data_IF_481296017412
#
_entry.id   IF_481296017412
#
_cell.length_a   1.000
_cell.length_b   1.000
_cell.length_c   1.000
_cell.angle_alpha   90.00
_cell.angle_beta   90.00
_cell.angle_gamma   90.00
#
_symmetry.space_group_name_H-M   'P 1'
#
loop_
_entity.id
_entity.type
_entity.pdbx_description
1 polymer ?
#
# COMPACT_ATOMS: atom_id res chain seq x y z
N UNK A 1 -13.53 -7.36 18.45
CA UNK A 1 -12.54 -8.37 17.88
C UNK A 1 -12.54 -8.22 16.83
N UNK A 2 -11.47 -8.79 15.99
CA UNK A 2 -11.53 -9.39 14.71
C UNK A 2 -10.45 -8.06 13.74
N UNK A 3 -9.99 -6.71 13.89
CA UNK A 3 -9.70 -5.64 13.92
C UNK A 3 -8.02 -5.87 13.87
N UNK A 4 -7.93 -6.13 12.62
CA UNK A 4 -5.86 -5.93 12.41
C UNK A 4 -5.48 -5.26 12.27
N UNK A 5 -5.81 -4.10 11.59
CA UNK A 5 -5.79 -2.75 11.21
C UNK A 5 -6.87 -2.01 10.65
N UNK A 6 -6.23 -0.42 10.66
CA UNK A 6 -6.97 0.39 9.82
C UNK A 6 -6.38 1.01 8.54
N UNK A 7 -7.12 0.54 7.29
CA UNK A 7 -5.98 1.09 5.64
C UNK A 7 -7.47 1.89 4.82
N UNK A 8 -6.60 2.09 4.23
CA UNK A 8 -7.62 3.18 3.07
C UNK A 8 -7.37 1.98 2.22
N UNK A 9 -8.65 1.43 1.74
CA UNK A 9 -9.15 0.36 1.18
C UNK A 9 -9.24 1.23 -0.57
N UNK A 10 -8.09 0.26 -1.45
CA UNK A 10 -8.08 1.21 -2.81
C UNK A 10 -9.39 1.15 -3.80
N UNK A 11 -10.25 2.08 -4.58
CA UNK A 11 -11.27 1.88 -4.94
C UNK A 11 -11.12 1.31 -6.48
N UNK A 12 -9.79 1.60 -7.07
CA UNK A 12 -9.23 0.92 -8.59
C UNK A 12 -8.07 0.66 -8.32
N UNK A 13 -7.66 -0.54 -8.05
CA UNK A 13 -6.61 -1.29 -7.96
C UNK A 13 -5.64 -1.06 -8.94
N UNK A 14 -6.58 -1.72 -10.22
CA UNK A 14 -6.10 -2.06 -11.52
C UNK A 14 -5.44 -0.61 -11.93
N UNK A 15 -6.25 0.50 -11.77
CA UNK A 15 -5.88 1.59 -12.33
C UNK A 15 -4.25 2.16 -11.77
N UNK A 16 -3.80 1.87 -10.24
CA UNK A 16 -2.68 1.88 -9.70
C UNK A 16 -1.86 1.35 -10.58
N UNK A 17 -2.10 -0.02 -10.96
CA UNK A 17 -1.36 -1.00 -11.30
C UNK A 17 -0.73 -0.48 -12.95
N UNK A 18 -1.77 -0.39 -13.44
CA UNK A 18 -1.71 0.88 -15.20
C UNK A 18 -0.49 1.45 -15.05
N UNK A 19 -0.76 2.60 -14.29
CA UNK A 19 -0.52 3.97 -13.98
C UNK A 19 1.45 3.55 -13.55
N UNK A 20 2.05 2.50 -12.36
CA UNK A 20 2.86 2.01 -12.44
C UNK A 20 3.64 1.03 -13.79
N UNK A 21 2.65 0.75 -14.12
CA UNK A 21 3.43 0.14 -15.65
C UNK A 21 4.22 1.29 -16.99
N UNK A 22 2.47 2.13 -16.91
CA UNK A 22 2.65 3.37 -17.91
C UNK A 22 4.55 4.20 -17.54
N UNK A 23 4.65 3.97 -16.07
CA UNK A 23 5.85 4.53 -15.46
C UNK A 23 7.12 4.09 -15.62
N UNK A 24 6.98 2.23 -16.43
CA UNK A 24 8.30 1.06 -15.97
C UNK A 24 8.35 0.34 -15.12
N UNK A 25 7.09 0.55 -14.12
CA UNK A 25 7.31 -0.50 -12.42
C UNK A 25 6.02 -1.38 -13.32
N UNK A 26 6.39 -2.81 -12.99
CA UNK A 26 5.59 -3.78 -13.65
C UNK A 26 5.68 -4.87 -12.36
N UNK A 27 4.94 -5.36 -11.94
CA UNK A 27 4.71 -6.74 -10.72
C UNK A 27 5.91 -7.64 -12.14
N UNK A 28 6.70 -8.34 -10.91
CA UNK A 28 7.61 -9.24 -11.53
C UNK A 28 6.72 -10.40 -11.65
N UNK A 29 6.52 -11.19 -12.38
CA UNK A 29 6.01 -12.82 -13.10
C UNK A 29 6.11 -13.82 -12.05
N UNK A 30 5.09 -14.34 -11.27
CA UNK A 30 4.94 -14.93 -10.34
C UNK A 30 4.68 -14.43 -8.69
N UNK A 31 4.49 -13.02 -8.85
CA UNK A 31 4.50 -12.69 -7.83
C UNK A 31 2.88 -12.35 -7.38
N UNK A 32 2.53 -12.06 -6.60
CA UNK A 32 1.31 -11.88 -6.23
C UNK A 32 0.80 -11.16 -5.36
N UNK A 33 -0.51 -10.66 -5.60
CA UNK A 33 -1.15 -8.83 -4.57
C UNK A 33 -1.21 -9.88 -2.93
N UNK A 34 -1.47 -8.49 -2.49
CA UNK A 34 -1.70 -8.38 -0.75
C UNK A 34 -2.58 -9.57 -0.97
N UNK A 35 -3.14 -9.53 -1.34
CA UNK A 35 -4.69 -10.84 -1.31
C UNK A 35 -4.16 -12.09 -2.28
N UNK A 36 -4.43 -13.30 -1.29
CA UNK A 36 -4.20 -14.18 -2.43
C UNK A 36 -5.01 -14.56 -3.45
N UNK A 37 -4.47 -14.99 -4.38
CA UNK A 37 -5.15 -15.16 -5.63
C UNK A 37 -5.50 -14.06 -6.82
N UNK A 38 -5.06 -12.34 -5.88
CA UNK A 38 -5.43 -11.70 -6.70
C UNK A 38 -3.78 -11.25 -7.11
N UNK A 39 -3.63 -10.53 -8.39
CA UNK A 39 -2.41 -9.95 -8.75
C UNK A 39 -2.34 -8.34 -8.47
N UNK A 40 -3.49 -7.69 -7.35
CA UNK A 40 -3.80 -6.31 -7.56
C UNK A 40 -3.73 -5.99 -6.03
N UNK A 41 -3.21 -4.82 -5.61
CA UNK A 41 -3.10 -4.23 -4.52
C UNK A 41 -3.97 -3.95 -3.77
N UNK A 42 -4.28 -3.99 -1.94
CA UNK A 42 -5.50 -4.13 -1.71
C UNK A 42 -5.63 -2.88 -0.82
N UNK A 43 -4.77 -2.22 -0.30
CA UNK A 43 -5.00 -1.22 0.58
C UNK A 43 -3.86 -0.62 1.20
N UNK A 44 -3.68 1.02 1.75
CA UNK A 44 -2.79 1.00 2.32
C UNK A 44 -3.26 1.40 3.44
N UNK A 45 -2.18 0.72 4.61
CA UNK A 45 -2.31 0.47 5.95
C UNK A 45 -1.95 1.88 6.83
N UNK A 46 -3.17 2.61 7.15
CA UNK A 46 -2.84 3.59 8.32
C UNK A 46 -2.25 3.28 9.86
N UNK A 47 -2.79 2.32 10.27
CA UNK A 47 -2.66 1.41 11.84
C UNK A 47 -2.68 0.27 11.88
N UNK A 48 -1.91 -0.37 12.28
CA UNK A 48 -1.65 -1.99 12.35
C UNK A 48 -1.87 -2.14 14.17
N UNK A 49 -2.97 -3.64 14.20
CA UNK A 49 -2.80 -3.80 15.22
C UNK A 49 -4.14 -3.98 16.26
N UNK A 50 -4.18 -4.98 16.79
CA UNK A 50 -5.85 -5.60 17.75
C UNK A 50 -6.40 -4.32 18.37
N UNK A 51 -5.67 -3.56 18.97
CA UNK A 51 -6.05 -2.71 20.06
C UNK A 51 -6.00 -0.85 19.43
N UNK A 52 -6.12 -0.99 18.19
CA UNK A 52 -6.26 0.38 17.57
C UNK A 52 -7.53 0.93 17.85
N UNK A 53 -7.58 2.30 17.70
CA UNK A 53 -8.61 3.23 17.89
C UNK A 53 -8.33 3.87 16.74
N UNK A 54 -8.90 4.37 15.61
CA UNK A 54 -8.05 5.27 15.23
C UNK A 54 -9.74 6.30 14.78
N UNK A 55 -9.83 7.65 14.74
CA UNK A 55 -10.29 8.48 14.78
C UNK A 55 -11.72 8.71 13.95
N UNK A 56 -12.94 8.30 14.49
CA UNK A 56 -14.05 7.87 13.84
C UNK A 56 -14.21 8.25 12.86
N UNK A 57 -14.36 9.79 12.61
CA UNK A 57 -14.42 11.18 11.73
C UNK A 57 -14.04 10.13 10.03
N UNK A 58 -13.03 9.41 10.36
CA UNK A 58 -12.38 9.45 9.27
C UNK A 58 -12.80 8.00 8.32
N UNK A 59 -13.46 7.31 9.49
CA UNK A 59 -14.23 5.94 9.07
C UNK A 59 -15.11 5.97 8.14
N UNK A 60 -15.28 4.96 7.03
CA UNK A 60 -15.98 5.14 5.72
C UNK A 60 -15.87 6.44 5.09
N UNK A 61 -14.82 7.23 5.47
CA UNK A 61 -14.72 8.32 4.58
C UNK A 61 -13.72 7.64 2.90
N UNK A 62 -14.37 8.51 2.02
CA UNK A 62 -12.99 8.45 0.91
C UNK A 62 -11.85 9.69 0.95
N UNK A 63 -11.13 9.20 0.47
CA UNK A 63 -9.44 10.27 0.72
C UNK A 63 -8.63 9.72 -0.95
N UNK A 64 -8.02 10.81 -1.00
CA UNK A 64 -6.62 10.39 -2.24
C UNK A 64 -5.24 10.32 -1.50
N UNK A 65 -4.15 9.74 -1.60
CA UNK A 65 -3.38 9.95 -1.33
C UNK A 65 -2.42 9.55 -2.61
N UNK A 66 -1.14 10.45 -2.52
CA UNK A 66 -0.29 10.70 -3.72
C UNK A 66 0.90 9.23 -3.61
N UNK A 67 1.05 8.63 -4.79
CA UNK A 67 2.11 8.20 -5.07
C UNK A 67 3.17 8.56 -5.29
N UNK A 68 4.65 8.31 -4.84
CA UNK A 68 5.62 9.19 -5.09
C UNK A 68 7.00 9.03 -5.28
N UNK A 69 6.96 7.15 -5.41
CA UNK A 69 7.63 6.57 -5.65
C UNK A 69 7.62 5.02 -5.41
N UNK A 70 8.23 4.47 -5.18
CA UNK A 70 8.85 2.90 -5.31
C UNK A 70 9.58 2.00 -5.24
N UNK A 71 9.90 0.87 -4.17
CA UNK A 71 11.23 0.34 -4.32
C UNK A 71 10.59 -1.13 -4.20
N UNK A 72 11.79 -2.21 -4.40
CA UNK A 72 11.83 -2.88 -5.10
C UNK A 72 12.53 -4.21 -4.37
N UNK A 73 12.72 -5.12 -3.69
CA UNK A 73 13.53 -6.03 -3.85
C UNK A 73 13.42 -8.13 -4.05
N UNK A 74 13.61 -8.77 -3.35
CA UNK A 74 13.59 -9.85 -3.66
C UNK A 74 12.29 -10.70 -2.71
N UNK A 75 11.72 -9.99 -2.04
CA UNK A 75 10.67 -10.30 -1.01
C UNK A 75 8.98 -9.57 -1.67
N UNK A 76 9.37 -8.37 -2.30
CA UNK A 76 8.42 -7.40 -2.03
C UNK A 76 8.21 -6.41 -2.95
N UNK A 77 7.43 -5.67 -3.66
CA UNK A 77 7.09 -4.54 -4.25
C UNK A 77 6.20 -3.20 -3.78
N UNK A 78 6.52 -2.12 -3.37
CA UNK A 78 6.38 -1.11 -2.51
C UNK A 78 6.06 -0.18 -3.24
N UNK A 79 5.19 0.96 -3.18
CA UNK A 79 5.10 2.49 -3.44
C UNK A 79 5.22 2.96 -2.27
N UNK A 80 5.65 4.26 -2.10
CA UNK A 80 5.69 5.26 -1.60
C UNK A 80 4.18 6.04 -1.59
N UNK A 81 3.76 7.00 -0.65
CA UNK A 81 2.64 7.55 -0.82
C UNK A 81 2.49 9.18 0.11
N UNK A 82 2.21 9.62 0.08
CA UNK A 82 2.17 11.46 0.54
C UNK A 82 0.96 11.25 0.65
N UNK A 83 0.36 11.84 2.48
CA UNK A 83 -1.11 11.75 2.88
C UNK A 83 -1.15 12.63 4.09
N UNK A 84 -2.02 13.56 3.96
CA UNK A 84 -2.56 13.80 4.83
C UNK A 84 -3.28 13.23 6.37
N UNK A 85 -3.68 11.93 6.50
CA UNK A 85 -4.21 11.15 7.06
C UNK A 85 -3.08 10.79 8.02
N UNK A 86 -4.26 10.76 9.18
CA UNK A 86 -3.41 10.37 10.56
C UNK A 86 -3.05 9.03 10.05
N UNK A 87 -1.35 8.32 10.64
CA UNK A 87 -1.40 7.08 10.63
C UNK A 87 0.14 7.08 11.23
N UNK A 88 0.39 5.87 11.81
CA UNK A 88 1.72 5.21 12.69
C UNK A 88 2.44 4.66 11.39
N UNK A 89 2.20 4.85 10.41
CA UNK A 89 3.93 4.50 9.45
C UNK A 89 4.88 5.27 9.64
N UNK A 90 5.99 4.54 9.46
CA UNK A 90 7.15 5.52 9.44
C UNK A 90 7.47 6.30 7.94
N UNK A 91 7.20 5.27 7.41
CA UNK A 91 7.21 5.77 5.26
C UNK A 91 5.52 4.94 5.20
N UNK A 92 4.42 5.86 4.95
CA UNK A 92 3.49 5.34 4.45
C UNK A 92 3.66 4.98 3.23
N UNK A 93 2.78 3.96 2.71
CA UNK A 93 3.17 2.95 1.52
C UNK A 93 2.21 2.21 1.02
N UNK A 94 1.59 1.58 0.03
CA UNK A 94 0.83 0.77 -0.62
C UNK A 94 1.81 -0.66 -0.91
N UNK A 95 2.06 -1.74 -0.51
CA UNK A 95 2.40 -2.98 -0.81
C UNK A 95 1.46 -3.75 -2.00
N UNK A 96 2.53 -3.43 -3.00
CA UNK A 96 1.99 -3.64 -4.55
C UNK A 96 1.53 -5.20 -4.82
N UNK A 97 3.10 -6.09 -4.31
CA UNK A 97 3.12 -7.25 -4.93
C UNK A 97 4.43 -8.12 -4.12
N UNK A 98 4.12 -9.56 -4.00
CA UNK A 98 4.89 -10.07 -2.73
C UNK A 98 5.39 -11.22 -3.51
N UNK A 99 6.62 -11.51 -3.47
CA UNK A 99 7.17 -12.87 -4.04
C UNK A 99 6.45 -14.23 -3.19
N UNK A 100 6.87 -15.00 -4.32
CA UNK A 100 6.34 -16.70 -3.35
C UNK A 100 6.64 -16.67 -1.97
N UNK A 101 7.97 -16.41 -1.57
CA UNK A 101 8.88 -16.29 -0.37
C UNK A 101 8.15 -15.45 0.39
N UNK A 102 7.65 -14.18 0.03
CA UNK A 102 7.61 -12.66 0.49
C UNK A 102 6.19 -12.56 1.05
N UNK A 103 6.31 -11.28 2.44
CA UNK A 103 5.12 -11.10 2.60
C UNK A 103 4.85 -9.81 2.53
N UNK A 104 3.57 -8.99 2.74
CA UNK A 104 3.53 -7.84 3.01
C UNK A 104 3.74 -7.17 4.08
N UNK A 105 4.46 -7.80 5.27
CA UNK A 105 5.19 -6.71 6.08
C UNK A 105 6.69 -6.64 5.73
N UNK A 106 6.92 -7.04 4.77
CA UNK A 106 8.60 -7.22 4.05
C UNK A 106 8.74 -6.24 3.76
N UNK A 107 7.80 -5.26 3.39
CA UNK A 107 7.63 -3.59 3.05
C UNK A 107 8.52 -2.65 3.67
N UNK A 108 7.78 -2.88 4.96
CA UNK A 108 8.37 -2.10 6.32
C UNK A 108 10.11 -2.43 6.22
N UNK A 109 10.53 -3.67 6.08
CA UNK A 109 12.21 -3.94 5.85
C UNK A 109 12.40 -3.19 5.11
N UNK A 110 11.83 -3.22 3.47
CA UNK A 110 12.90 -2.53 2.54
C UNK A 110 12.80 -1.08 2.75
N UNK A 111 11.22 0.00 2.74
CA UNK A 111 11.61 1.37 2.99
C UNK A 111 12.54 1.43 3.81
N UNK A 112 12.69 0.86 5.07
CA UNK A 112 14.00 1.09 5.76
C UNK A 112 15.06 1.16 5.69
N UNK A 113 15.15 0.53 4.74
CA UNK A 113 16.80 -0.10 4.41
C UNK A 113 17.08 0.18 3.06
N UNK A 114 16.07 0.60 2.04
CA UNK A 114 16.11 1.33 0.31
C UNK A 114 15.71 2.40 0.28
N UNK A 115 16.24 3.28 -0.46
CA UNK A 115 15.74 4.90 -0.93
C UNK A 115 14.91 4.79 -1.87
N UNK A 116 13.49 5.09 -2.00
CA UNK A 116 12.50 5.00 -3.36
C UNK A 116 13.18 5.49 -4.29
N UNK A 117 12.71 5.25 -5.42
CA UNK A 117 13.11 5.36 -6.74
C UNK A 117 11.92 6.72 -6.80
N UNK A 118 11.99 7.99 -7.27
CA UNK A 118 11.25 8.91 -7.79
C UNK A 118 10.33 8.40 -9.01
N UNK A 119 9.18 8.72 -8.69
CA UNK A 119 7.99 8.41 -9.69
C UNK A 119 7.32 9.63 -9.88
N UNK A 120 6.93 10.42 -11.33
CA UNK A 120 5.64 10.93 -11.48
C UNK A 120 4.97 11.16 -10.80
N UNK A 121 4.22 11.50 -9.80
CA UNK A 121 3.02 12.05 -8.83
C UNK A 121 1.65 11.73 -9.36
N UNK A 122 1.11 10.78 -8.74
CA UNK A 122 -0.04 10.79 -9.40
C UNK A 122 -1.15 10.01 -8.18
N UNK A 123 -2.51 10.71 -7.97
CA UNK A 123 -3.42 10.41 -7.26
C UNK A 123 -3.92 8.94 -7.37
N UNK A 124 -4.05 8.66 -5.62
CA UNK A 124 -5.22 6.96 -5.79
C UNK A 124 -6.08 7.12 -4.71
N UNK A 125 -7.22 6.94 -5.22
CA UNK A 125 -8.46 6.88 -3.74
C UNK A 125 -8.99 5.62 -3.11
N UNK A 126 -9.62 6.02 -1.99
CA UNK A 126 -9.81 4.25 -1.57
C UNK A 126 -10.60 5.24 -0.33
N UNK A 127 -11.00 4.02 0.25
CA UNK A 127 -12.21 4.08 1.53
C UNK A 127 -11.60 3.90 2.64
N UNK A 128 -11.85 4.27 3.57
CA UNK A 128 -11.22 4.18 5.07
C UNK A 128 -12.19 3.12 5.94
N UNK A 129 -11.21 1.90 5.66
CA UNK A 129 -12.06 1.13 6.85
C UNK A 129 -11.19 0.45 7.58
N UNK A 130 -12.12 -0.05 8.89
CA UNK A 130 -11.50 -1.26 9.58
C UNK A 130 -11.28 -2.52 8.56
N UNK A 131 -10.00 -3.34 9.18
CA UNK A 131 -10.26 -5.09 8.49
C UNK A 131 -9.51 -5.92 9.44
#
# INVERSE_FOLDING_TARGET
TGINYVGLMLDSPDSLVQQLSAQGVSIPIGWCGVEKNKNLPHHMTLVHGPSIRYPAQYLNQKDEVVVTGYAINDKVLAVTVKTNLPNKQNIPHITIAVSPTGKPNDSNSLLASVEPKPLNPFSVSGTIREA
#
